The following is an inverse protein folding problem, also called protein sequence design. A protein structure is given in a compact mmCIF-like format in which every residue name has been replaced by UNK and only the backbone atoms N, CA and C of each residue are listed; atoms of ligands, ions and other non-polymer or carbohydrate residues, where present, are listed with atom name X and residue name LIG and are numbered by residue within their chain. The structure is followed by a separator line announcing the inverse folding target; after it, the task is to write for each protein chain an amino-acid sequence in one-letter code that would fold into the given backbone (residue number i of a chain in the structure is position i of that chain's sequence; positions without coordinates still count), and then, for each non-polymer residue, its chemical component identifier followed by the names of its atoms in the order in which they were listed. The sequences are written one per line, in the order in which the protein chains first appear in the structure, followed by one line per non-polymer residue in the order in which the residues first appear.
data_IF_883424455950
#
_entry.id   IF_883424455950
#
_cell.length_a   1.000
_cell.length_b   1.000
_cell.length_c   1.000
_cell.angle_alpha   90.00
_cell.angle_beta   90.00
_cell.angle_gamma   90.00
#
_symmetry.space_group_name_H-M   'P 1'
#
loop_
_entity.id
_entity.type
_entity.pdbx_description
1 polymer ?
#
# COMPACT_ATOMS: atom_id res chain seq x y z
N UNK A 1 -15.70 7.50 -28.59
CA UNK A 1 -14.52 8.40 -28.06
C UNK A 1 -14.67 8.32 -26.95
N UNK A 2 -13.12 7.93 -26.07
CA UNK A 2 -13.01 8.25 -24.52
C UNK A 2 -13.30 8.87 -23.98
N UNK A 3 -14.25 9.68 -22.96
CA UNK A 3 -14.15 10.71 -22.18
C UNK A 3 -12.92 11.13 -21.86
N UNK A 4 -12.37 11.75 -21.52
CA UNK A 4 -10.63 12.23 -20.48
C UNK A 4 -11.64 12.44 -19.31
N UNK A 5 -11.09 11.92 -18.48
CA UNK A 5 -11.70 11.69 -17.17
C UNK A 5 -10.91 13.43 -15.95
N UNK A 6 -11.58 14.08 -15.85
CA UNK A 6 -10.71 15.09 -15.01
C UNK A 6 -9.78 14.99 -14.05
N UNK A 7 -9.07 16.00 -13.84
CA UNK A 7 -7.74 15.51 -12.55
C UNK A 7 -8.35 15.05 -11.10
N UNK A 8 -9.53 15.60 -10.75
CA UNK A 8 -10.73 15.48 -9.55
C UNK A 8 -10.93 14.26 -9.71
N UNK A 9 -11.96 13.71 -10.51
CA UNK A 9 -12.11 12.31 -10.80
C UNK A 9 -11.20 11.51 -10.94
N UNK A 10 -9.95 11.96 -11.20
CA UNK A 10 -8.86 10.76 -11.69
C UNK A 10 -8.60 10.21 -10.38
N UNK A 11 -8.03 11.28 -9.22
CA UNK A 11 -7.67 11.11 -8.06
C UNK A 11 -8.62 10.67 -7.17
N UNK A 12 -9.81 10.79 -7.28
CA UNK A 12 -11.04 9.95 -6.60
C UNK A 12 -11.31 8.60 -6.85
N UNK A 13 -11.08 8.59 -8.25
CA UNK A 13 -10.83 6.99 -8.32
C UNK A 13 -9.59 6.34 -8.11
N UNK A 14 -8.69 6.88 -7.99
CA UNK A 14 -7.38 6.39 -7.31
C UNK A 14 -7.55 6.30 -5.62
N UNK A 15 -7.66 7.39 -5.36
CA UNK A 15 -8.33 7.65 -3.58
C UNK A 15 -8.88 6.27 -3.59
N UNK A 16 -10.20 5.93 -3.80
CA UNK A 16 -10.84 4.91 -3.56
C UNK A 16 -10.26 3.30 -3.65
N UNK A 17 -9.62 3.07 -5.15
CA UNK A 17 -8.64 2.08 -5.21
C UNK A 17 -8.27 1.78 -4.07
N UNK A 18 -7.47 2.44 -3.70
CA UNK A 18 -6.54 2.10 -2.26
C UNK A 18 -7.11 2.05 -1.15
N UNK A 19 -8.17 3.09 -0.73
CA UNK A 19 -9.03 2.72 0.28
C UNK A 19 -9.35 1.23 0.17
N UNK A 20 -10.02 1.11 -0.69
CA UNK A 20 -10.65 -0.70 -0.65
C UNK A 20 -9.62 -1.48 -0.72
N UNK A 21 -8.57 -1.17 -1.41
CA UNK A 21 -7.63 -2.61 -0.66
C UNK A 21 -7.12 -2.72 0.56
N UNK A 22 -7.29 -1.58 1.03
CA UNK A 22 -6.33 -1.00 2.63
C UNK A 22 -7.72 -1.42 3.25
N UNK A 23 -8.84 -1.41 3.22
CA UNK A 23 -10.15 -1.92 4.05
C UNK A 23 -10.28 -3.62 3.95
N UNK A 24 -10.21 -4.09 2.81
CA UNK A 24 -10.29 -5.54 2.58
C UNK A 24 -8.97 -6.09 3.36
N UNK A 25 -8.08 -5.51 3.17
CA UNK A 25 -6.82 -6.30 4.15
C UNK A 25 -6.89 -6.27 5.37
N UNK A 26 -7.42 -4.93 6.05
CA UNK A 26 -8.08 -4.68 7.71
C UNK A 26 -9.14 -5.56 8.28
N UNK A 27 -9.94 -5.74 6.91
CA UNK A 27 -11.26 -6.52 7.55
C UNK A 27 -11.24 -7.83 7.02
N UNK A 28 -9.97 -8.48 6.63
CA UNK A 28 -9.43 -9.79 6.31
C UNK A 28 -8.01 -9.96 6.27
N UNK A 29 -7.65 -9.65 7.92
CA UNK A 29 -6.15 -10.12 8.05
C UNK A 29 -5.97 -11.61 7.93
N UNK A 30 -6.48 -12.68 8.20
CA UNK A 30 -6.29 -13.94 7.73
C UNK A 30 -5.87 -14.14 6.35
N UNK A 31 -6.27 -13.15 5.65
CA UNK A 31 -6.05 -13.72 4.02
C UNK A 31 -4.65 -13.07 3.82
N UNK A 32 -4.18 -12.10 4.20
CA UNK A 32 -3.00 -11.76 4.36
C UNK A 32 -1.78 -12.92 4.20
N UNK A 33 -1.13 -12.99 3.35
CA UNK A 33 -0.37 -14.30 3.19
C UNK A 33 0.63 -14.75 4.32
N UNK A 34 0.92 -16.17 5.09
CA UNK A 34 1.78 -16.38 6.30
C UNK A 34 2.93 -15.80 6.18
N UNK A 35 3.93 -15.49 5.08
CA UNK A 35 4.88 -14.94 4.88
C UNK A 35 5.29 -13.12 5.01
N UNK A 36 4.20 -12.90 4.48
CA UNK A 36 3.77 -11.51 4.87
C UNK A 36 3.62 -11.26 6.22
N UNK A 37 2.72 -11.63 6.97
CA UNK A 37 2.40 -11.18 8.34
C UNK A 37 3.79 -11.51 8.91
N UNK A 38 4.31 -12.85 8.95
CA UNK A 38 5.61 -12.88 9.75
C UNK A 38 6.62 -11.30 9.29
N UNK A 39 6.89 -11.15 8.15
CA UNK A 39 7.64 -10.10 8.05
C UNK A 39 7.42 -8.89 8.50
N UNK A 40 6.28 -8.41 8.23
CA UNK A 40 5.27 -7.32 9.32
C UNK A 40 5.84 -7.25 10.47
N UNK A 41 5.42 -8.26 11.19
CA UNK A 41 5.84 -8.66 12.58
C UNK A 41 7.21 -8.10 13.09
N UNK A 42 8.25 -9.24 12.12
CA UNK A 42 9.82 -8.86 12.36
C UNK A 42 10.15 -7.47 12.00
N UNK A 43 9.08 -6.25 11.19
CA UNK A 43 9.68 -5.00 10.79
C UNK A 43 8.75 -4.60 12.30
N UNK A 44 8.20 -4.84 13.11
CA UNK A 44 7.48 -4.15 14.07
C UNK A 44 6.09 -3.08 13.41
N UNK A 45 5.89 -3.91 12.69
CA UNK A 45 4.61 -2.83 12.47
C UNK A 45 3.43 -3.16 12.28
N UNK A 46 2.44 -2.51 13.07
CA UNK A 46 1.18 -2.75 13.35
C UNK A 46 0.31 -2.78 11.96
N UNK A 47 0.38 -4.13 11.96
CA UNK A 47 -1.39 -4.52 10.73
C UNK A 47 -2.27 -3.77 11.10
N UNK A 48 -2.37 -2.88 11.92
CA UNK A 48 -4.31 -2.51 12.57
C UNK A 48 -4.01 -1.10 12.25
N UNK A 49 -2.80 -0.40 12.12
CA UNK A 49 -2.38 0.79 11.39
C UNK A 49 -1.60 0.91 10.69
N UNK A 50 -1.54 0.20 10.06
CA UNK A 50 -0.75 0.20 8.46
C UNK A 50 -1.55 0.19 7.51
N UNK A 51 -0.95 0.46 6.24
CA UNK A 51 -2.13 -0.25 5.00
C UNK A 51 -0.82 -1.19 3.91
N UNK A 52 -2.00 -1.73 3.69
CA UNK A 52 -1.05 -2.35 2.28
C UNK A 52 -1.65 -1.46 0.79
N UNK A 53 -0.92 -1.55 -0.09
CA UNK A 53 -1.18 -1.60 -1.35
C UNK A 53 -0.66 -2.07 -2.83
N UNK A 54 -1.04 -2.47 -3.96
CA UNK A 54 -0.66 -3.15 -4.56
C UNK A 54 -0.13 -4.95 -4.22
N UNK A 55 -0.85 -5.22 -3.26
CA UNK A 55 -0.13 -6.83 -2.53
C UNK A 55 -0.72 -7.92 -2.93
N UNK A 56 0.30 -8.54 -3.67
CA UNK A 56 -0.26 -9.60 -4.81
C UNK A 56 0.97 -10.82 -4.53
N UNK A 57 0.33 -11.97 -4.48
CA UNK A 57 0.80 -12.98 -4.29
C UNK A 57 0.39 -14.18 -6.06
N UNK A 58 1.98 -13.93 -6.86
CA UNK A 58 2.27 -14.74 -7.66
C UNK A 58 2.00 -16.45 -7.99
N UNK A 59 1.62 -16.92 -7.34
CA UNK A 59 1.48 -18.13 -7.33
C UNK A 59 0.23 -18.42 -8.22
N UNK A 60 -1.00 -17.72 -8.46
CA UNK A 60 -2.02 -17.44 -9.89
C UNK A 60 -1.14 -17.76 -10.90
N UNK A 61 -0.08 -17.35 -11.24
CA UNK A 61 0.62 -17.02 -12.67
C UNK A 61 1.58 -17.93 -12.41
N UNK A 62 2.10 -18.90 -11.87
CA UNK A 62 2.81 -20.23 -11.57
C UNK A 62 4.43 -19.40 -11.32
N UNK A 63 4.04 -18.16 -10.52
CA UNK A 63 5.26 -17.80 -10.32
C UNK A 63 5.47 -17.78 -8.18
N UNK A 64 6.67 -17.84 -8.14
CA UNK A 64 7.14 -18.09 -6.39
C UNK A 64 7.48 -16.99 -5.74
N UNK A 65 6.89 -15.89 -6.00
CA UNK A 65 7.11 -14.51 -4.71
C UNK A 65 5.63 -13.74 -4.93
N UNK A 66 5.63 -12.83 -3.66
CA UNK A 66 4.90 -12.25 -2.98
C UNK A 66 5.54 -10.96 -3.07
N UNK A 67 4.95 -10.08 -3.85
CA UNK A 67 5.10 -8.41 -3.66
C UNK A 67 3.48 -7.23 -3.16
N UNK A 68 4.25 -6.50 -3.24
CA UNK A 68 3.51 -5.49 -2.47
C UNK A 68 4.15 -4.03 -1.55
N UNK A 69 3.39 -3.03 -1.41
CA UNK A 69 3.58 -1.95 -0.58
C UNK A 69 3.13 -2.15 0.62
N UNK A 70 4.15 -1.46 1.95
CA UNK A 70 3.33 -1.02 2.60
C UNK A 70 3.50 0.19 3.52
N UNK A 71 2.39 1.36 3.52
CA UNK A 71 2.54 2.18 4.48
C UNK A 71 2.26 1.97 6.37
N UNK A 72 3.43 2.68 6.50
CA UNK A 72 2.91 2.49 7.92
C UNK A 72 2.57 3.42 8.75
N UNK A 73 2.30 4.10 9.83
CA UNK A 73 1.06 4.70 10.35
C UNK A 73 2.69 6.00 10.71
N UNK A 74 3.53 6.08 10.75
CA UNK A 74 4.08 7.19 10.78
C UNK A 74 4.63 7.60 9.29
N UNK A 75 3.70 7.40 8.30
CA UNK A 75 3.67 7.50 6.91
C UNK A 75 5.28 7.13 5.95
N UNK A 76 5.93 6.42 6.16
CA UNK A 76 7.09 5.22 6.13
C UNK A 76 6.51 3.94 4.63
N UNK A 77 6.93 4.41 3.35
CA UNK A 77 6.70 3.44 2.61
C UNK A 77 7.62 2.57 2.35
N UNK A 78 7.31 0.83 2.53
CA UNK A 78 8.17 -0.05 2.14
C UNK A 78 7.74 -0.41 1.15
N UNK A 79 8.34 -1.07 -0.17
CA UNK A 79 8.29 -2.00 -1.06
C UNK A 79 8.88 -3.14 -0.72
N UNK A 80 8.15 -4.02 -1.33
CA UNK A 80 8.35 -5.38 -0.78
C UNK A 80 8.54 -6.44 -1.73
N UNK A 81 9.16 -7.58 -1.75
CA UNK A 81 8.95 -8.63 -2.68
C UNK A 81 9.77 -10.08 -1.69
N UNK A 82 8.74 -10.79 -1.30
CA UNK A 82 9.16 -12.34 -0.50
C UNK A 82 9.31 -13.21 -1.68
N UNK A 83 10.41 -14.27 -1.95
CA UNK A 83 10.76 -14.65 -2.73
C UNK A 83 10.57 -16.23 -2.21
N UNK A 84 10.01 -17.32 -2.60
CA UNK A 84 10.08 -18.56 -1.68
C UNK A 84 10.26 -19.96 -2.86
N UNK A 85 10.46 -21.10 -1.72
CA UNK A 85 10.81 -22.40 -3.01
C UNK A 85 9.90 -22.65 -3.78
N UNK A 86 8.66 -23.17 -3.39
CA UNK A 86 7.57 -23.61 -3.93
C UNK A 86 5.94 -23.29 -2.91
N UNK A 87 5.03 -24.39 -3.88
CA UNK A 87 3.89 -23.49 -3.10
C UNK A 87 4.06 -25.18 -1.98
N UNK A 88 4.00 -25.71 -1.70
CA UNK A 88 3.51 -26.50 -0.95
C UNK A 88 4.28 -26.11 0.68
N UNK A 89 5.21 -25.79 0.42
CA UNK A 89 6.34 -25.16 1.54
C UNK A 89 6.11 -23.78 1.80
N UNK A 90 6.16 -23.11 0.90
CA UNK A 90 6.12 -21.74 0.88
C UNK A 90 7.57 -21.76 1.98
N UNK A 91 8.23 -21.95 1.82
CA UNK A 91 10.33 -21.73 2.14
C UNK A 91 10.71 -20.23 2.03
N UNK A 92 10.78 -19.88 2.86
CA UNK A 92 11.83 -18.46 2.51
C UNK A 92 13.15 -18.53 1.81
N UNK A 93 13.02 -18.23 0.42
CA UNK A 93 14.07 -17.91 -0.26
C UNK A 93 15.18 -16.76 0.07
N UNK A 94 14.66 -15.74 -0.51
CA UNK A 94 14.68 -14.04 -0.67
C UNK A 94 13.94 -13.19 0.37
N UNK A 95 14.44 -11.65 0.24
CA UNK A 95 13.71 -10.72 1.23
C UNK A 95 14.12 -9.61 0.36
N UNK A 96 13.21 -8.94 -0.85
CA UNK A 96 13.58 -7.22 -1.15
C UNK A 96 13.08 -6.70 -0.10
N UNK A 97 13.55 -5.76 0.73
CA UNK A 97 12.80 -4.56 1.46
C UNK A 97 13.41 -3.29 1.42
N UNK A 98 12.63 -3.10 0.83
CA UNK A 98 13.27 -1.12 0.32
C UNK A 98 12.45 -0.20 0.57
N UNK A 99 13.26 1.09 1.83
CA UNK A 99 12.51 1.95 1.83
C UNK A 99 12.13 2.80 0.82
N UNK A 100 11.06 3.29 0.67
CA UNK A 100 10.81 3.86 -0.65
C UNK A 100 10.24 5.67 -0.50
N UNK A 101 10.29 5.61 0.63
CA UNK A 101 9.51 7.20 1.84
C UNK A 101 10.27 8.13 1.17
N UNK A 102 11.29 8.46 0.06
CA UNK A 102 11.45 9.39 -0.92
C UNK A 102 11.51 9.41 -2.00
N UNK A 103 11.06 8.79 -2.07
CA UNK A 103 10.59 8.12 -3.86
C UNK A 103 9.36 7.90 -4.02
N UNK A 104 8.34 8.55 -3.17
CA UNK A 104 7.06 8.67 -3.06
C UNK A 104 6.69 9.87 -3.03
N UNK A 105 6.13 10.16 -4.33
CA UNK A 105 5.08 11.35 -4.52
C UNK A 105 4.47 11.45 -3.45
N UNK A 106 4.44 12.70 -2.25
CA UNK A 106 3.84 13.32 -1.50
C UNK A 106 2.87 14.07 -1.90
N UNK A 107 3.43 14.84 -3.34
CA UNK A 107 2.79 15.75 -3.28
C UNK A 107 1.01 16.17 -3.46
N UNK A 108 0.37 17.20 -2.82
CA UNK A 108 -1.03 17.28 -3.49
C UNK A 108 -1.13 17.79 -4.43
N UNK A 109 -0.56 18.25 -5.25
CA UNK A 109 -0.59 19.38 -6.81
C UNK A 109 0.64 18.77 -6.98
N UNK A 110 0.27 18.01 -8.29
CA UNK A 110 1.37 18.06 -9.88
C UNK A 110 0.96 18.01 -10.61
N UNK A 111 1.17 19.08 -11.42
CA UNK A 111 0.69 19.67 -13.09
C UNK A 111 0.14 18.50 -13.43
N UNK A 112 -0.96 18.79 -14.07
CA UNK A 112 -1.44 18.13 -15.00
C UNK A 112 -2.12 16.48 -14.52
N UNK A 113 -1.34 16.12 -13.45
CA UNK A 113 -1.66 14.74 -12.54
C UNK A 113 -2.96 14.67 -11.77
N UNK A 114 -2.37 15.82 -10.81
CA UNK A 114 -3.12 15.87 -9.31
C UNK A 114 -2.80 15.52 -7.84
N UNK A 115 -3.16 14.56 -7.37
CA UNK A 115 -2.12 13.91 -5.95
C UNK A 115 -1.46 12.94 -6.40
N UNK A 116 0.09 12.99 -5.62
CA UNK A 116 0.87 11.29 -5.98
C UNK A 116 0.10 10.97 -5.03
N UNK A 117 0.66 9.13 -5.64
CA UNK A 117 0.07 7.84 -5.01
C UNK A 117 0.20 8.20 -3.61
N UNK A 118 1.95 8.31 -2.94
CA UNK A 118 2.08 8.88 -1.08
C UNK A 118 0.87 9.92 -0.50
N UNK A 119 0.59 10.66 -1.59
CA UNK A 119 -0.53 11.75 -0.96
C UNK A 119 -1.88 10.77 -0.62
N UNK A 120 -2.43 10.11 -1.37
CA UNK A 120 -3.57 9.49 -1.91
C UNK A 120 -3.73 7.98 -0.93
N UNK A 121 -2.64 7.45 -0.60
CA UNK A 121 -2.19 6.54 0.49
C UNK A 121 -2.28 7.36 1.93
N UNK A 122 -1.90 8.77 2.15
CA UNK A 122 -1.68 8.75 3.15
C UNK A 122 -3.17 9.29 3.60
N UNK A 123 -3.81 9.93 3.27
CA UNK A 123 -5.41 10.06 3.33
C UNK A 123 -6.05 9.32 3.49
N UNK A 124 -6.24 8.06 3.23
CA UNK A 124 -6.92 6.55 3.17
C UNK A 124 -6.39 6.57 4.59
N UNK A 125 -4.34 6.31 4.90
CA UNK A 125 -4.33 5.77 5.80
C UNK A 125 -4.59 6.42 7.35
N UNK A 126 -5.05 8.05 6.84
CA UNK A 126 -5.63 9.18 7.99
C UNK A 126 -6.93 8.50 8.31
N UNK A 127 -7.40 8.38 7.16
CA UNK A 127 -9.36 8.09 7.46
C UNK A 127 -9.56 6.81 8.07
N UNK A 128 -8.52 5.41 7.65
CA UNK A 128 -8.93 4.37 8.61
C UNK A 128 -8.31 4.79 9.90
N UNK A 129 -7.46 5.32 10.27
CA UNK A 129 -7.17 5.45 11.54
C UNK A 129 -7.52 6.50 12.25
N UNK A 130 -8.98 7.05 11.99
CA UNK A 130 -9.29 8.12 12.96
C UNK A 130 -8.67 9.21 12.79
N UNK A 131 -7.79 9.69 12.08
CA UNK A 131 -7.11 11.02 12.01
C UNK A 131 -7.92 12.02 11.17
N UNK A 132 -7.67 13.18 11.57
CA UNK A 132 -7.98 14.67 10.61
C UNK A 132 -7.38 14.37 9.16
N UNK A 133 -7.83 14.73 8.47
CA UNK A 133 -7.46 14.91 7.09
C UNK A 133 -5.74 15.83 7.09
N UNK A 134 -4.91 15.41 6.60
CA UNK A 134 -3.53 16.80 6.53
C UNK A 134 -4.09 17.82 5.72
N UNK A 135 -4.94 18.77 6.36
CA UNK A 135 -5.78 20.04 5.96
C UNK A 135 -5.54 21.49 6.44
N UNK A 136 -5.09 22.07 6.16
CA UNK A 136 -4.40 23.73 6.68
C UNK A 136 -3.70 23.65 7.65
N UNK A 137 -2.33 24.05 7.56
CA UNK A 137 -1.59 24.84 8.19
C UNK A 137 -2.79 26.47 8.63
N UNK A 138 -3.32 26.50 9.89
CA UNK A 138 -3.69 27.63 10.06
C UNK A 138 -3.13 29.03 10.03
N UNK A 139 -3.70 29.69 8.75
CA UNK A 139 -2.87 30.96 8.72
C UNK A 139 -1.55 31.50 9.65
#
# INVERSE_FOLDING_TARGET
MAKSRSVQEQNRLQKEAVLNEACYWREHPQKIPPLVQTLIAQKNIDLQTCIFHDLYDSESMGGNWISGVVMTADYRVFDFEIEYDDFATKRFVSLRWRDVTAQTNFSARNKGFGKGKGCLMKEVLQELNGLPPSGRQAV
#
